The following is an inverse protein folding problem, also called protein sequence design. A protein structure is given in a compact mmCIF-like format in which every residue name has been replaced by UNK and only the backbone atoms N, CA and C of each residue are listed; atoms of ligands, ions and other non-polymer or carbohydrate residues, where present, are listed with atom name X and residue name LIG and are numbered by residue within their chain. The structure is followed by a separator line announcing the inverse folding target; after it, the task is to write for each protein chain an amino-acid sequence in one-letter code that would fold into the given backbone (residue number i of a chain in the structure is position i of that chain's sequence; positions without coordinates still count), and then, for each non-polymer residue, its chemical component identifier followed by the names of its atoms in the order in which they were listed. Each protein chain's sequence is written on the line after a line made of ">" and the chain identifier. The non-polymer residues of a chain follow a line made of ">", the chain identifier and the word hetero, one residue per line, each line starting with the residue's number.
data_IF_506327889594
#
_entry.id   IF_506327889594
#
_cell.length_a   1.000
_cell.length_b   1.000
_cell.length_c   1.000
_cell.angle_alpha   90.00
_cell.angle_beta   90.00
_cell.angle_gamma   90.00
#
_symmetry.space_group_name_H-M   'P 1'
#
loop_
_entity.id
_entity.type
_entity.pdbx_description
1 polymer ?
#
# COMPACT_ATOMS: atom_id res chain seq x y z
N UNK A 1 -16.53 -28.35 -30.87
CA UNK A 1 -17.07 -27.64 -30.05
C UNK A 1 -16.19 -27.66 -28.58
N UNK A 2 -15.30 -28.13 -28.32
CA UNK A 2 -14.28 -27.89 -26.93
C UNK A 2 -13.32 -27.14 -27.58
N UNK A 3 -12.34 -26.92 -28.84
CA UNK A 3 -11.74 -26.47 -29.09
C UNK A 3 -11.89 -24.67 -28.85
N UNK A 4 -13.13 -24.46 -29.31
CA UNK A 4 -13.27 -22.77 -28.71
C UNK A 4 -13.45 -22.18 -27.59
N UNK A 5 -13.61 -23.23 -26.63
CA UNK A 5 -13.98 -23.00 -24.59
C UNK A 5 -12.91 -22.70 -24.38
N UNK A 6 -11.21 -23.30 -24.97
CA UNK A 6 -10.05 -23.31 -24.70
C UNK A 6 -9.32 -22.18 -25.18
N UNK A 7 -9.01 -21.62 -26.10
CA UNK A 7 -8.83 -20.58 -26.74
C UNK A 7 -9.33 -19.22 -26.15
N UNK A 8 -10.82 -19.07 -25.99
CA UNK A 8 -11.05 -18.37 -25.18
C UNK A 8 -10.57 -18.04 -23.78
N UNK A 9 -10.45 -19.11 -22.71
CA UNK A 9 -9.94 -19.49 -21.66
C UNK A 9 -8.71 -18.85 -22.05
N UNK A 10 -7.82 -19.17 -22.55
CA UNK A 10 -6.15 -18.72 -23.24
C UNK A 10 -6.25 -16.88 -23.41
N UNK A 11 -7.54 -16.86 -24.19
CA UNK A 11 -7.22 -15.23 -24.94
C UNK A 11 -7.91 -13.84 -23.51
N UNK A 12 -8.45 -14.91 -22.32
CA UNK A 12 -8.49 -13.86 -21.24
C UNK A 12 -7.30 -13.87 -20.51
N UNK A 13 -6.44 -14.66 -20.29
CA UNK A 13 -5.37 -14.87 -19.24
C UNK A 13 -4.28 -14.47 -20.03
N UNK A 14 -3.56 -14.07 -21.55
CA UNK A 14 -2.77 -13.16 -22.30
C UNK A 14 -2.89 -11.48 -21.87
N UNK A 15 -4.40 -11.19 -21.99
CA UNK A 15 -4.11 -9.45 -21.34
C UNK A 15 -4.21 -9.60 -19.78
N UNK A 16 -3.09 -9.99 -18.87
CA UNK A 16 -3.19 -9.29 -17.83
C UNK A 16 -2.87 -7.32 -18.16
N UNK A 17 -3.96 -6.96 -18.39
CA UNK A 17 -3.81 -5.46 -18.36
C UNK A 17 -3.38 -5.01 -17.30
N UNK A 18 -2.00 -4.39 -16.70
CA UNK A 18 -1.02 -4.29 -16.30
C UNK A 18 -2.49 -3.02 -15.42
N UNK A 19 -2.95 -3.21 -14.62
CA UNK A 19 -3.94 -1.86 -13.43
C UNK A 19 -2.99 -0.99 -13.45
N UNK A 20 -3.03 -0.01 -14.32
CA UNK A 20 -2.38 1.29 -13.70
C UNK A 20 -2.90 1.52 -12.33
N UNK A 21 -0.97 1.85 -11.75
CA UNK A 21 -1.77 1.80 -9.77
C UNK A 21 -1.80 3.21 -9.50
N UNK A 22 -3.28 3.46 -8.62
CA UNK A 22 -3.73 4.54 -8.11
C UNK A 22 -3.82 4.11 -6.61
N UNK A 23 -3.72 5.46 -6.31
CA UNK A 23 -4.15 5.39 -4.68
C UNK A 23 -5.77 5.20 -4.45
N UNK A 24 -6.02 4.41 -3.31
CA UNK A 24 -7.52 4.67 -2.57
C UNK A 24 -7.34 5.65 -1.75
N UNK A 25 -8.84 5.93 -1.61
CA UNK A 25 -9.29 7.14 -0.42
C UNK A 25 -8.38 6.90 0.86
N UNK A 26 -8.88 5.63 1.56
CA UNK A 26 -7.69 5.64 2.75
C UNK A 26 -6.04 5.64 2.83
N UNK A 27 -5.76 5.08 0.78
CA UNK A 27 -4.04 5.71 0.98
C UNK A 27 -3.62 6.97 1.01
N UNK A 28 -4.74 8.01 0.07
CA UNK A 28 -4.62 9.16 0.04
C UNK A 28 -5.26 9.91 1.04
N UNK A 29 -5.62 9.31 2.05
CA UNK A 29 -5.64 10.12 3.65
C UNK A 29 -4.25 10.30 4.16
N UNK A 30 -3.50 9.82 3.95
CA UNK A 30 -1.84 9.72 4.85
C UNK A 30 -1.04 10.44 4.26
N UNK A 31 -1.22 10.83 3.34
CA UNK A 31 -0.66 11.99 2.34
C UNK A 31 -1.17 13.17 2.05
N UNK A 32 -2.49 13.51 2.82
CA UNK A 32 -3.06 14.80 3.16
C UNK A 32 -1.83 15.92 3.19
N UNK A 33 -1.92 16.96 2.37
CA UNK A 33 -1.13 18.06 3.03
C UNK A 33 0.62 17.59 2.98
N UNK A 34 1.09 16.60 2.01
CA UNK A 34 2.42 16.33 1.69
C UNK A 34 2.53 16.39 0.29
N UNK A 35 3.70 16.31 -0.02
CA UNK A 35 4.21 16.52 -1.05
C UNK A 35 3.66 15.41 -2.41
N UNK A 36 3.40 15.53 -3.75
CA UNK A 36 2.98 14.86 -4.80
C UNK A 36 3.57 13.38 -4.45
N UNK A 37 2.58 12.13 -4.32
CA UNK A 37 3.68 11.08 -4.52
C UNK A 37 3.33 10.54 -5.86
N UNK A 38 4.49 10.57 -6.24
CA UNK A 38 4.87 10.23 -8.03
C UNK A 38 4.60 8.61 -7.84
N UNK A 39 5.49 7.51 -7.02
CA UNK A 39 5.42 6.18 -6.87
C UNK A 39 4.70 5.66 -5.55
N UNK A 40 4.54 4.13 -6.02
CA UNK A 40 3.95 3.79 -4.37
C UNK A 40 4.80 2.42 -4.38
N UNK A 41 5.37 2.14 -3.49
CA UNK A 41 5.95 0.80 -3.38
C UNK A 41 5.42 0.10 -2.01
N UNK A 42 5.51 -1.36 -2.17
CA UNK A 42 4.80 -2.56 -1.51
C UNK A 42 5.85 -3.07 -1.13
N UNK A 43 5.68 -3.48 0.31
CA UNK A 43 6.82 -4.96 0.80
C UNK A 43 5.93 -5.70 1.70
N UNK A 44 6.20 -6.99 1.01
CA UNK A 44 5.84 -8.11 1.93
C UNK A 44 6.23 -8.71 2.46
N UNK A 45 6.03 -8.53 3.84
CA UNK A 45 6.89 -8.65 5.20
C UNK A 45 6.53 -10.05 6.18
N UNK A 46 7.48 -10.73 6.22
CA UNK A 46 7.49 -12.52 7.18
C UNK A 46 8.14 -12.21 8.05
N UNK A 47 7.38 -12.83 9.26
CA UNK A 47 8.38 -12.83 10.65
C UNK A 47 8.51 -14.21 10.75
N UNK A 48 9.75 -14.67 10.72
CA UNK A 48 10.26 -16.19 11.32
C UNK A 48 10.08 -17.19 10.23
N UNK A 49 10.01 -16.25 9.07
CA UNK A 49 9.58 -16.62 7.52
C UNK A 49 7.55 -16.73 7.46
N UNK A 50 6.99 -16.54 8.23
CA UNK A 50 5.71 -16.61 8.14
C UNK A 50 4.95 -15.40 7.21
N UNK A 51 4.63 -15.19 6.87
CA UNK A 51 3.82 -13.90 5.69
C UNK A 51 3.04 -13.31 7.05
N UNK A 52 3.20 -12.05 7.51
CA UNK A 52 2.37 -11.37 8.42
C UNK A 52 1.25 -9.94 7.63
N UNK A 53 1.37 -9.92 6.29
CA UNK A 53 1.01 -8.61 5.45
C UNK A 53 1.92 -7.79 4.75
N UNK A 54 1.55 -6.85 4.38
CA UNK A 54 2.25 -5.81 3.36
C UNK A 54 1.93 -4.36 4.13
N UNK A 55 3.43 -3.83 3.90
CA UNK A 55 3.59 -2.08 4.27
C UNK A 55 3.91 -1.54 2.54
N UNK A 56 2.49 -0.62 2.64
CA UNK A 56 2.47 0.09 1.65
C UNK A 56 2.75 1.39 1.65
N UNK A 57 3.65 2.11 0.73
CA UNK A 57 4.54 3.53 0.86
C UNK A 57 4.09 4.10 -0.77
N UNK A 58 3.77 5.49 -0.09
CA UNK A 58 3.46 6.52 -1.26
C UNK A 58 5.22 7.89 -1.12
N UNK A 59 5.59 7.83 -2.17
CA UNK A 59 7.10 8.24 -2.22
C UNK A 59 6.93 9.24 -2.99
N UNK A 60 7.46 10.55 -2.83
CA UNK A 60 7.65 12.08 -2.80
C UNK A 60 8.58 12.50 -4.05
N UNK A 61 8.56 11.42 -5.26
CA UNK A 61 9.10 11.62 -6.21
C UNK A 61 9.70 13.12 -6.76
N UNK A 62 8.48 14.14 -6.57
CA UNK A 62 8.85 15.05 -7.50
C UNK A 62 9.95 16.22 -6.35
N UNK A 63 9.77 15.82 -4.85
CA UNK A 63 10.87 16.81 -3.92
C UNK A 63 11.96 15.94 -3.56
N UNK A 64 11.99 14.65 -3.62
CA UNK A 64 13.03 14.14 -3.80
C UNK A 64 13.60 12.98 -4.95
N UNK A 65 13.69 12.69 -6.16
CA UNK A 65 13.46 12.35 -7.31
C UNK A 65 14.81 11.44 -7.26
N UNK A 66 16.21 11.35 -6.81
CA UNK A 66 16.98 10.42 -6.45
C UNK A 66 16.75 9.71 -5.53
N UNK A 67 16.27 10.33 -4.44
CA UNK A 67 16.23 9.80 -3.31
C UNK A 67 15.25 8.02 -3.58
N UNK A 68 14.04 8.30 -4.22
CA UNK A 68 12.65 7.79 -4.82
C UNK A 68 13.53 6.48 -5.72
N UNK A 69 14.07 7.43 -6.89
CA UNK A 69 14.75 6.35 -7.41
C UNK A 69 15.29 5.21 -6.96
N UNK A 70 16.59 5.73 -6.53
CA UNK A 70 17.29 4.70 -5.14
C UNK A 70 16.73 3.97 -4.67
N UNK A 71 15.44 4.30 -3.85
CA UNK A 71 14.73 3.42 -2.89
C UNK A 71 13.53 2.11 -4.02
N UNK A 72 13.43 2.61 -5.05
CA UNK A 72 12.49 1.68 -6.14
C UNK A 72 13.33 1.25 -6.59
N UNK A 73 14.42 1.30 -7.49
CA UNK A 73 15.29 0.25 -8.09
C UNK A 73 16.05 -0.71 -6.72
N UNK A 74 16.29 -0.32 -5.90
CA UNK A 74 16.55 -1.24 -4.82
C UNK A 74 15.55 -2.42 -4.27
N UNK A 75 13.94 -1.47 -4.39
CA UNK A 75 12.98 -2.52 -3.96
C UNK A 75 12.52 -3.03 -5.21
N UNK A 76 12.92 -2.75 -5.97
CA UNK A 76 12.91 -3.57 -7.37
C UNK A 76 13.76 -4.52 -8.05
N UNK A 77 14.94 -5.01 -7.21
CA UNK A 77 16.19 -5.31 -7.71
C UNK A 77 16.94 -5.23 -8.61
N UNK A 78 16.64 -3.90 -9.38
CA UNK A 78 16.94 -3.72 -10.46
C UNK A 78 18.49 -3.47 -11.39
N UNK A 79 19.38 -3.62 -9.86
CA UNK A 79 21.25 -3.64 -10.26
C UNK A 79 21.60 -5.07 -9.98
N UNK A 80 20.10 -6.38 -9.58
CA UNK A 80 20.43 -7.27 -8.88
C UNK A 80 20.55 -7.44 -7.76
N UNK A 81 20.76 -6.63 -6.72
CA UNK A 81 20.76 -6.60 -5.49
C UNK A 81 19.91 -5.39 -4.83
N UNK A 82 19.41 -5.22 -3.70
CA UNK A 82 18.54 -4.27 -3.60
C UNK A 82 17.79 -5.12 -1.90
N UNK A 83 16.33 -4.94 -1.49
CA UNK A 83 15.52 -5.38 -0.19
C UNK A 83 15.12 -6.42 -0.17
N UNK A 84 15.17 -7.66 -1.14
CA UNK A 84 14.87 -9.15 -1.43
C UNK A 84 15.22 -9.78 -0.11
N UNK A 85 14.85 -9.88 0.78
CA UNK A 85 15.18 -11.25 2.08
C UNK A 85 16.28 -10.22 3.19
N UNK A 86 16.12 -9.11 3.19
CA UNK A 86 16.46 -7.99 4.16
C UNK A 86 15.94 -8.10 5.23
N UNK A 87 16.89 -7.88 6.58
CA UNK A 87 16.23 -8.08 7.56
C UNK A 87 16.29 -6.48 7.92
N UNK A 88 14.89 -6.13 9.04
CA UNK A 88 14.89 -5.19 9.95
C UNK A 88 15.78 -5.68 11.30
N UNK A 89 17.09 -4.65 10.85
CA UNK A 89 18.06 -5.41 12.29
C UNK A 89 18.04 -4.34 13.24
N UNK A 90 17.15 -3.39 13.33
CA UNK A 90 16.89 -2.29 14.54
C UNK A 90 14.84 -2.42 14.76
N UNK A 91 14.74 -2.13 16.22
CA UNK A 91 13.49 -1.74 16.45
C UNK A 91 13.54 -1.11 17.49
N UNK A 92 13.33 0.28 18.02
CA UNK A 92 12.89 0.98 19.03
C UNK A 92 11.61 1.21 18.95
N UNK A 93 10.68 1.13 20.24
CA UNK A 93 9.47 0.95 20.25
C UNK A 93 9.36 2.84 20.44
N UNK A 94 8.34 3.38 20.01
CA UNK A 94 7.67 4.28 20.34
C UNK A 94 8.44 5.55 19.48
N UNK A 95 9.11 5.14 18.38
CA UNK A 95 10.30 6.00 17.93
C UNK A 95 10.08 4.90 16.20
N UNK A 96 10.86 4.06 15.99
CA UNK A 96 11.31 4.15 14.35
C UNK A 96 11.47 2.35 14.31
N UNK A 97 11.45 1.69 13.31
CA UNK A 97 12.07 0.72 12.75
C UNK A 97 12.77 0.73 11.24
N UNK A 98 14.10 0.23 11.42
CA UNK A 98 15.23 0.24 10.75
C UNK A 98 15.52 -1.06 9.64
N UNK A 99 15.94 -0.40 8.69
CA UNK A 99 16.31 -1.59 7.62
C UNK A 99 17.21 -1.43 6.52
N UNK A 100 17.38 -2.21 5.53
CA UNK A 100 17.71 -1.58 4.46
C UNK A 100 19.15 -2.20 4.15
N UNK A 101 19.67 -2.54 5.28
CA UNK A 101 21.16 -3.04 4.85
C UNK A 101 21.22 -4.75 4.47
N UNK A 102 21.09 -4.48 3.21
CA UNK A 102 21.61 -5.75 2.44
C UNK A 102 22.53 -6.48 2.11
N UNK A 103 23.56 -5.96 2.80
CA UNK A 103 24.98 -6.55 3.13
C UNK A 103 25.54 -7.20 4.03
N UNK A 104 25.00 -6.82 5.31
CA UNK A 104 25.87 -6.92 6.49
C UNK A 104 24.70 -7.55 7.27
N UNK A 105 23.50 -6.87 7.26
CA UNK A 105 22.02 -7.02 7.97
C UNK A 105 22.38 -6.81 9.23
N UNK A 106 23.20 -5.68 9.70
CA UNK A 106 23.85 -5.61 10.98
C UNK A 106 23.68 -3.74 11.01
N UNK A 107 23.56 -2.94 9.99
CA UNK A 107 23.33 -1.36 10.28
C UNK A 107 24.77 -1.12 9.78
N UNK A 108 25.78 -1.81 9.08
CA UNK A 108 27.08 -1.28 8.91
C UNK A 108 27.42 -1.74 7.62
N UNK A 109 26.39 -1.72 6.47
CA UNK A 109 26.25 -2.10 5.29
C UNK A 109 25.05 -1.58 4.59
N UNK A 110 25.33 -1.32 3.08
CA UNK A 110 24.47 -0.97 1.96
C UNK A 110 25.04 0.15 1.37
N UNK A 111 24.86 0.25 0.38
CA UNK A 111 24.99 1.15 -1.14
C UNK A 111 23.70 1.86 -2.07
N UNK A 112 24.05 2.95 -2.24
CA UNK A 112 22.39 3.10 -3.12
C UNK A 112 23.22 2.60 -4.48
N UNK A 113 22.29 2.87 -5.62
CA UNK A 113 22.39 2.38 -6.83
C UNK A 113 23.53 3.74 -7.45
N UNK A 114 24.03 4.72 -6.76
CA UNK A 114 24.75 5.62 -7.21
C UNK A 114 26.22 5.40 -6.85
N UNK A 115 26.72 4.02 -5.75
CA UNK A 115 27.41 3.62 -5.35
C UNK A 115 27.43 3.71 -3.74
N UNK A 116 28.55 3.87 -3.12
CA UNK A 116 28.53 3.81 -1.33
C UNK A 116 27.64 4.90 -1.02
N UNK A 117 27.66 5.60 -0.97
CA UNK A 117 27.03 6.93 -0.63
C UNK A 117 26.84 8.00 -1.45
N UNK A 118 25.05 8.91 -1.42
CA UNK A 118 24.71 9.98 -2.09
C UNK A 118 24.51 11.21 -0.99
N UNK A 119 24.31 12.51 -1.32
CA UNK A 119 24.22 13.68 -0.84
C UNK A 119 22.55 13.80 -0.49
N UNK A 120 22.49 14.62 0.69
CA UNK A 120 21.43 14.90 1.35
C UNK A 120 20.10 15.47 0.21
N UNK A 121 18.95 15.00 -0.44
CA UNK A 121 18.56 15.93 -1.48
C UNK A 121 17.67 17.01 -0.92
N UNK A 122 16.93 17.28 -0.16
CA UNK A 122 15.88 17.60 0.35
C UNK A 122 15.45 17.46 2.08
N UNK A 123 15.22 18.60 2.81
CA UNK A 123 14.66 18.70 3.93
C UNK A 123 13.12 19.61 4.09
N UNK A 124 12.63 19.27 3.18
CA UNK A 124 11.25 20.06 2.70
C UNK A 124 9.88 19.52 3.43
N UNK A 125 10.14 18.02 3.61
CA UNK A 125 8.89 17.04 4.53
C UNK A 125 10.00 16.97 5.90
N UNK A 126 9.10 16.89 6.77
CA UNK A 126 9.56 16.66 8.24
C UNK A 126 8.98 15.50 8.67
N UNK A 127 9.18 15.09 10.39
CA UNK A 127 9.12 13.79 10.37
C UNK A 127 7.72 14.04 11.80
N UNK A 128 7.07 14.71 11.34
CA UNK A 128 5.76 15.15 11.54
C UNK A 128 4.09 14.08 11.99
N UNK A 129 4.58 13.03 11.29
CA UNK A 129 3.48 11.77 11.14
C UNK A 129 4.16 10.48 11.48
N UNK A 130 3.72 9.76 11.92
CA UNK A 130 3.73 8.41 12.08
C UNK A 130 3.55 7.41 10.49
N UNK A 131 4.58 6.65 10.86
CA UNK A 131 5.12 5.92 9.25
C UNK A 131 5.62 6.73 8.02
N UNK A 132 6.18 8.05 8.64
CA UNK A 132 7.55 8.62 7.40
C UNK A 132 8.20 7.56 7.19
N UNK A 133 8.77 7.67 5.70
CA UNK A 133 9.48 7.23 5.35
C UNK A 133 10.86 7.89 5.22
N UNK A 134 12.28 7.44 5.60
CA UNK A 134 13.12 8.72 5.84
C UNK A 134 14.49 7.31 5.56
N UNK A 135 15.65 8.11 5.32
CA UNK A 135 16.61 7.57 4.87
C UNK A 135 17.36 7.60 6.41
N UNK A 136 18.24 6.46 6.44
CA UNK A 136 19.40 6.34 7.72
C UNK A 136 20.84 7.04 6.92
N UNK A 137 21.66 7.39 8.06
CA UNK A 137 23.08 8.03 7.41
C UNK A 137 23.65 7.73 9.06
N UNK A 138 24.91 8.03 8.59
CA UNK A 138 26.24 8.59 9.37
C UNK A 138 26.72 9.94 9.59
N UNK A 139 25.69 10.69 9.28
CA UNK A 139 26.05 11.90 8.99
C UNK A 139 25.49 12.56 7.94
N UNK A 140 25.98 14.01 7.70
CA UNK A 140 25.57 14.68 6.40
C UNK A 140 26.35 14.42 5.42
N UNK A 141 25.27 13.74 4.35
CA UNK A 141 25.90 13.21 2.88
C UNK A 141 25.97 11.73 2.67
N UNK A 142 25.59 11.43 3.58
CA UNK A 142 26.02 9.69 3.71
C UNK A 142 24.61 8.75 3.55
N UNK A 143 23.48 9.50 2.54
CA UNK A 143 22.54 8.21 2.08
C UNK A 143 23.30 6.91 1.45
N UNK A 144 22.78 6.15 1.87
CA UNK A 144 23.07 4.97 1.06
C UNK A 144 21.80 3.81 0.97
N UNK A 145 21.37 2.60 1.22
CA UNK A 145 20.73 1.84 1.46
C UNK A 145 19.71 1.75 2.42
N UNK A 146 19.97 1.66 3.34
CA UNK A 146 19.43 1.89 4.85
C UNK A 146 17.74 3.07 5.09
N UNK A 147 17.11 2.20 5.74
CA UNK A 147 15.86 3.35 5.80
C UNK A 147 15.45 3.28 6.98
N UNK A 148 14.39 4.44 7.85
CA UNK A 148 13.88 3.83 8.68
C UNK A 148 12.06 4.15 8.55
N UNK A 149 11.56 3.68 9.45
CA UNK A 149 10.05 3.97 9.45
C UNK A 149 9.55 4.20 10.57
N UNK A 150 9.29 6.07 10.56
CA UNK A 150 9.04 6.18 12.18
C UNK A 150 7.46 5.50 12.47
N UNK A 151 7.81 5.27 13.87
CA UNK A 151 6.46 4.62 14.98
C UNK A 151 5.48 5.73 15.51
N UNK A 152 6.65 6.46 15.90
CA UNK A 152 5.98 7.54 16.78
C UNK A 152 5.24 8.97 15.52
N UNK A 153 4.63 9.52 16.59
CA UNK A 153 3.73 10.65 15.63
C UNK A 153 4.77 11.78 15.26
N UNK A 154 5.84 12.33 16.40
CA UNK A 154 6.33 13.36 15.92
C UNK A 154 7.85 13.17 16.34
N UNK A 155 8.65 13.02 15.25
CA UNK A 155 10.46 12.57 15.54
C UNK A 155 11.11 13.75 15.19
N UNK A 156 10.66 15.15 15.50
CA UNK A 156 11.25 16.27 14.88
C UNK A 156 12.71 16.84 15.51
N UNK A 157 13.21 16.10 16.12
CA UNK A 157 15.15 16.23 16.05
C UNK A 157 15.59 15.08 15.18
N UNK A 158 14.74 14.85 14.79
CA UNK A 158 15.48 14.41 13.15
C UNK A 158 15.56 15.25 11.93
N UNK A 159 14.55 16.30 12.43
CA UNK A 159 14.42 17.20 11.35
C UNK A 159 16.03 18.39 10.45
N UNK A 160 16.13 18.29 9.56
CA UNK A 160 17.21 18.65 8.49
C UNK A 160 18.65 17.65 9.32
N UNK A 161 18.28 16.63 9.23
CA UNK A 161 19.22 15.70 9.35
C UNK A 161 19.30 14.28 8.53
N UNK A 162 17.78 13.65 8.62
CA UNK A 162 17.65 13.06 7.57
C UNK A 162 16.26 13.17 6.47
N UNK A 163 16.82 12.79 4.98
CA UNK A 163 15.94 13.22 4.03
C UNK A 163 14.62 12.27 4.50
N UNK A 164 13.47 12.60 4.22
CA UNK A 164 12.29 11.77 4.36
C UNK A 164 11.81 12.03 3.03
N UNK A 165 11.30 11.04 1.96
CA UNK A 165 10.85 10.66 0.92
C UNK A 165 9.62 9.68 0.68
N UNK A 166 8.60 9.63 1.53
CA UNK A 166 7.41 9.11 1.83
C UNK A 166 7.02 8.69 2.87
N UNK A 167 5.44 8.39 2.68
CA UNK A 167 4.47 7.80 3.79
C UNK A 167 4.45 6.75 3.42
N UNK A 168 4.01 6.06 5.02
CA UNK A 168 3.53 4.98 4.79
C UNK A 168 1.59 4.90 4.57
N UNK A 169 1.21 4.67 3.77
CA UNK A 169 -0.48 4.50 3.01
C UNK A 169 -0.91 3.27 3.80
N UNK A 170 -0.68 2.37 4.02
CA UNK A 170 -1.15 0.62 4.15
C UNK A 170 -0.23 -0.08 5.05
N UNK A 171 -0.87 -0.74 5.87
CA UNK A 171 -0.03 -1.92 6.72
C UNK A 171 0.12 -1.37 8.22
N UNK A 172 -0.13 -0.47 8.68
CA UNK A 172 -0.45 0.55 10.29
C UNK A 172 -0.23 -0.53 11.24
N UNK A 173 -1.37 -1.30 11.30
CA UNK A 173 -1.46 -3.02 11.92
C UNK A 173 -0.14 -3.62 12.18
N UNK A 174 0.17 -4.08 10.98
CA UNK A 174 1.24 -4.35 10.86
C UNK A 174 3.14 -3.65 11.20
N UNK A 175 2.93 -2.83 11.06
CA UNK A 175 3.90 -1.76 11.49
C UNK A 175 4.19 -1.49 12.75
N UNK A 176 2.42 -1.61 13.76
CA UNK A 176 2.49 -1.39 15.18
C UNK A 176 2.80 -3.35 15.92
N UNK A 177 2.81 -4.04 15.24
CA UNK A 177 3.27 -5.52 15.56
C UNK A 177 4.57 -5.23 15.93
N UNK A 178 5.33 -4.97 14.39
CA UNK A 178 6.91 -4.91 14.15
C UNK A 178 7.78 -4.17 15.09
N UNK A 179 6.69 -2.93 15.73
CA UNK A 179 7.25 -2.16 16.63
C UNK A 179 6.91 -2.81 18.20
N UNK A 180 6.27 -3.74 18.45
CA UNK A 180 5.77 -4.48 19.86
C UNK A 180 6.60 -5.64 20.25
N UNK A 181 7.53 -5.66 19.20
CA UNK A 181 8.47 -7.21 18.57
C UNK A 181 9.51 -6.95 20.35
N UNK A 182 9.69 -7.92 21.04
CA UNK A 182 10.55 -8.03 22.08
C UNK A 182 11.95 -7.76 21.67
N UNK A 183 12.63 -6.83 21.90
CA UNK A 183 14.29 -6.64 21.63
C UNK A 183 15.53 -6.69 22.64
N UNK A 184 16.44 -7.28 22.13
CA UNK A 184 18.06 -7.70 22.67
C UNK A 184 18.50 -5.57 23.33
N UNK A 185 19.35 -5.75 23.82
CA UNK A 185 20.20 -4.71 24.34
C UNK A 185 20.28 -3.36 23.30
N UNK A 186 20.82 -4.32 22.33
CA UNK A 186 21.27 -3.40 20.88
C UNK A 186 19.66 -2.72 20.10
N UNK A 187 18.69 -2.98 20.65
CA UNK A 187 17.33 -2.66 19.54
C UNK A 187 17.58 -3.72 18.54
N UNK A 188 18.04 -5.32 18.97
CA UNK A 188 17.97 -5.78 17.35
C UNK A 188 16.53 -7.16 18.11
N UNK A 189 15.43 -7.03 16.99
CA UNK A 189 14.73 -7.68 17.16
C UNK A 189 14.90 -9.28 17.72
N UNK A 190 13.77 -9.92 18.82
CA UNK A 190 14.58 -11.47 18.83
C UNK A 190 13.72 -12.00 17.49
N UNK A 191 12.94 -11.61 17.07
CA UNK A 191 12.23 -11.89 16.18
C UNK A 191 12.57 -11.78 14.73
N UNK A 192 13.34 -12.59 13.56
CA UNK A 192 13.13 -12.38 12.07
C UNK A 192 12.78 -11.62 11.65
N UNK A 193 12.27 -10.12 11.37
CA UNK A 193 11.81 -9.51 10.27
C UNK A 193 12.00 -9.08 9.19
N UNK A 194 11.40 -9.84 8.14
CA UNK A 194 12.43 -10.01 6.87
C UNK A 194 11.11 -9.30 5.56
N UNK A 195 12.09 -8.27 4.59
CA UNK A 195 11.17 -8.61 3.22
C UNK A 195 11.73 -9.63 2.32
N UNK A 196 10.46 -9.82 2.84
CA UNK A 196 10.42 -11.24 1.42
C UNK A 196 10.37 -11.38 0.00
N UNK A 197 9.74 -9.86 -0.32
CA UNK A 197 9.44 -9.28 -1.84
C UNK A 197 9.01 -7.86 -1.89
N UNK A 198 9.88 -6.66 -2.57
CA UNK A 198 9.47 -5.27 -2.83
C UNK A 198 8.22 -5.28 -4.38
N UNK A 199 7.95 -4.53 -4.28
CA UNK A 199 7.46 -3.87 -5.72
C UNK A 199 7.11 -2.29 -5.60
N UNK A 200 8.12 -1.90 -6.19
CA UNK A 200 8.06 -0.27 -6.64
C UNK A 200 7.74 -0.15 -8.20
N UNK A 201 6.40 0.87 -8.06
CA UNK A 201 5.84 1.43 -9.72
C UNK A 201 5.72 2.94 -9.26
N UNK A 202 5.25 3.15 -10.59
CA UNK A 202 5.06 5.00 -10.78
C UNK A 202 3.42 4.55 -10.70
N UNK A 203 2.91 5.73 -9.86
CA UNK A 203 1.41 6.59 -10.31
C UNK A 203 0.82 6.83 -11.36
N UNK A 204 -0.41 6.38 -12.15
CA UNK A 204 -0.54 6.78 -12.75
C UNK A 204 -1.25 8.17 -12.33
N UNK A 205 -1.30 9.18 -12.74
CA UNK A 205 -1.73 10.35 -12.22
C UNK A 205 -2.92 10.75 -13.20
N UNK A 206 -2.80 10.35 -14.54
CA UNK A 206 -4.34 11.02 -15.91
C UNK A 206 -5.40 9.87 -15.07
N UNK A 207 -5.22 8.94 -14.11
CA UNK A 207 -6.43 8.13 -13.90
C UNK A 207 -6.81 8.53 -12.65
N UNK A 208 -6.07 8.93 -11.91
CA UNK A 208 -6.11 9.20 -9.94
C UNK A 208 -7.07 10.21 -9.74
N UNK A 209 -8.36 9.76 -9.55
CA UNK A 209 -9.33 10.49 -8.62
C UNK A 209 -9.11 11.27 -7.89
N UNK A 210 -9.68 12.29 -7.65
CA UNK A 210 -9.33 13.61 -6.24
C UNK A 210 -9.76 12.60 -5.51
N UNK A 211 -9.10 13.12 -3.77
CA UNK A 211 -9.50 12.38 -2.81
C UNK A 211 -11.19 12.63 -2.18
N UNK A 212 -11.69 13.96 -2.32
CA UNK A 212 -13.19 13.96 -1.83
C UNK A 212 -14.08 13.24 -2.72
N UNK A 213 -13.99 13.17 -3.65
CA UNK A 213 -14.24 11.96 -4.84
C UNK A 213 -14.49 10.38 -4.36
N UNK A 214 -13.08 10.31 -3.98
CA UNK A 214 -13.15 8.69 -3.33
C UNK A 214 -13.42 8.97 -2.14
N UNK A 215 -13.31 9.48 -1.10
CA UNK A 215 -13.68 9.48 0.20
C UNK A 215 -15.25 9.39 0.21
N UNK A 216 -15.74 9.86 -0.92
CA UNK A 216 -17.56 10.17 -0.74
C UNK A 216 -17.77 8.64 -1.01
N UNK A 217 -17.57 8.00 -2.41
CA UNK A 217 -17.61 6.69 -2.85
C UNK A 217 -17.20 5.76 -1.45
N UNK A 218 -16.43 5.70 -0.54
CA UNK A 218 -16.00 5.03 0.38
C UNK A 218 -16.95 4.86 1.61
N UNK A 219 -17.40 6.05 1.72
CA UNK A 219 -18.31 6.13 2.68
C UNK A 219 -19.87 6.06 2.35
N UNK A 220 -20.17 6.05 0.99
CA UNK A 220 -21.41 5.81 0.70
C UNK A 220 -21.26 3.60 0.23
N UNK A 221 -20.35 3.87 0.33
CA UNK A 221 -20.11 2.34 0.17
C UNK A 221 -19.96 1.60 1.97
N UNK A 222 -19.74 2.29 2.37
CA UNK A 222 -19.36 1.89 3.96
C UNK A 222 -20.95 2.06 4.62
N UNK A 223 -22.06 3.06 4.53
CA UNK A 223 -22.93 3.14 4.92
C UNK A 223 -24.20 1.96 4.12
N UNK A 224 -23.81 1.54 2.70
CA UNK A 224 -24.46 0.59 2.30
C UNK A 224 -24.46 -1.13 2.60
N UNK A 225 -23.06 -1.16 3.56
CA UNK A 225 -22.59 -2.30 3.91
C UNK A 225 -23.44 -2.55 5.68
N UNK A 226 -23.40 -1.25 6.27
CA UNK A 226 -23.79 -0.73 7.34
C UNK A 226 -25.26 -1.02 7.47
N UNK A 227 -26.07 -1.35 6.08
CA UNK A 227 -27.20 -1.35 5.37
C UNK A 227 -28.81 -0.07 6.07
N UNK A 228 -27.70 1.14 6.15
CA UNK A 228 -27.90 2.24 6.16
C UNK A 228 -28.85 3.07 4.67
N UNK A 229 -28.74 2.36 3.62
CA UNK A 229 -28.82 3.33 2.69
C UNK A 229 -30.68 3.04 2.02
N UNK A 230 -31.51 1.89 2.86
CA UNK A 230 -33.16 2.42 2.92
C UNK A 230 -33.43 3.48 3.40
N UNK A 231 -32.63 4.77 3.84
CA UNK A 231 -33.40 5.61 4.71
C UNK A 231 -32.18 7.18 3.15
N UNK A 232 -31.54 6.58 2.47
CA UNK A 232 -31.28 7.60 1.67
C UNK A 232 -32.04 7.67 0.39
N UNK A 233 -32.05 6.36 -0.11
CA UNK A 233 -33.08 5.65 -1.09
C UNK A 233 -34.42 6.24 -1.19
N UNK A 234 -34.91 6.97 -0.04
CA UNK A 234 -36.42 7.62 0.19
C UNK A 234 -36.39 9.05 0.47
N UNK A 235 -35.21 9.64 0.66
CA UNK A 235 -35.22 11.31 0.46
C UNK A 235 -34.94 11.56 -1.16
N UNK A 236 -33.92 10.82 -1.26
CA UNK A 236 -33.56 10.87 -3.05
C UNK A 236 -35.19 10.70 -3.84
N UNK A 237 -35.71 9.88 -3.93
CA UNK A 237 -37.33 9.56 -4.25
C UNK A 237 -38.23 10.76 -4.08
N UNK A 238 -38.37 11.63 -3.12
CA UNK A 238 -39.14 12.80 -3.40
C UNK A 238 -38.72 13.92 -3.98
N UNK A 239 -37.33 13.59 -4.51
CA UNK A 239 -36.86 14.55 -5.47
C UNK A 239 -37.15 14.42 -6.95
N UNK A 240 -36.85 13.35 -7.06
CA UNK A 240 -36.56 13.59 -8.86
C UNK A 240 -38.12 13.26 -9.44
N UNK A 241 -39.43 13.40 -8.64
CA UNK A 241 -40.75 13.62 -9.18
C UNK A 241 -40.79 14.70 -9.85
N UNK A 242 -39.83 15.49 -9.55
CA UNK A 242 -39.95 16.57 -9.94
C UNK A 242 -39.56 17.31 -11.13
N UNK A 243 -38.62 16.31 -11.88
CA UNK A 243 -37.15 16.76 -13.32
C UNK A 243 -37.02 15.72 -13.97
N UNK A 244 -37.42 15.80 -15.37
CA UNK A 244 -36.82 14.99 -16.19
C UNK A 244 -36.88 13.69 -16.67
N UNK A 245 -36.90 12.87 -17.55
CA UNK A 245 -37.02 11.22 -17.60
C UNK A 245 -35.79 11.27 -18.84
N UNK A 246 -34.67 10.76 -18.59
CA UNK A 246 -33.71 10.20 -19.58
C UNK A 246 -33.39 8.60 -19.29
N UNK A 247 -33.45 7.90 -20.57
CA UNK A 247 -33.57 7.06 -21.16
C UNK A 247 -32.56 5.90 -20.52
N UNK A 248 -31.29 5.87 -20.05
CA UNK A 248 -30.23 5.23 -19.67
C UNK A 248 -30.15 4.98 -18.41
N UNK A 249 -31.49 4.98 -17.77
CA UNK A 249 -31.36 4.19 -16.67
C UNK A 249 -31.39 2.26 -16.39
N UNK A 250 -31.56 2.14 -17.59
CA UNK A 250 -32.25 0.36 -17.79
C UNK A 250 -30.86 0.08 -17.38
N UNK A 251 -29.92 0.25 -17.58
CA UNK A 251 -28.45 -0.67 -17.40
C UNK A 251 -28.04 -0.73 -16.49
N UNK A 252 -28.28 0.21 -15.11
CA UNK A 252 -27.50 -0.32 -14.17
C UNK A 252 -28.43 -1.22 -13.29
N UNK A 253 -29.43 -1.03 -13.29
CA UNK A 253 -30.91 -1.79 -12.69
C UNK A 253 -30.31 -3.64 -13.12
N UNK A 254 -30.04 -3.51 -14.60
CA UNK A 254 -29.33 -4.93 -15.32
C UNK A 254 -28.42 -5.89 -14.45
N UNK A 255 -27.32 -4.83 -14.01
CA UNK A 255 -26.09 -5.37 -13.17
C UNK A 255 -26.49 -6.11 -12.33
N UNK A 256 -27.18 -4.87 -11.25
CA UNK A 256 -27.73 -5.29 -9.66
C UNK A 256 -28.28 -6.18 -9.31
N UNK A 257 -29.67 -6.54 -10.51
CA UNK A 257 -30.55 -8.00 -10.54
C UNK A 257 -29.01 -9.56 -10.43
N UNK A 258 -28.21 -9.08 -11.89
CA UNK A 258 -27.49 -10.22 -12.57
C UNK A 258 -26.94 -10.69 -10.99
N UNK A 259 -26.22 -10.07 -10.24
CA UNK A 259 -25.61 -10.13 -8.98
C UNK A 259 -26.57 -10.89 -8.17
N UNK A 260 -27.41 -10.19 -7.87
CA UNK A 260 -28.43 -10.94 -6.58
C UNK A 260 -28.91 -12.34 -7.10
N UNK A 261 -29.06 -12.33 -8.73
CA UNK A 261 -29.45 -13.56 -9.15
C UNK A 261 -28.42 -14.92 -8.73
N UNK A 262 -26.79 -14.59 -8.91
CA UNK A 262 -25.97 -15.24 -8.75
C UNK A 262 -25.76 -15.82 -7.41
N UNK A 263 -25.97 -14.94 -6.59
CA UNK A 263 -26.11 -15.06 -5.53
C UNK A 263 -26.70 -16.11 -4.70
N UNK A 264 -28.15 -16.00 -4.85
CA UNK A 264 -29.48 -16.49 -5.02
C UNK A 264 -29.02 -18.11 -5.30
N UNK A 265 -29.00 -18.12 -6.52
CA UNK A 265 -28.62 -19.55 -7.08
C UNK A 265 -27.25 -20.43 -6.49
N UNK A 266 -26.80 -19.52 -5.85
CA UNK A 266 -25.00 -20.09 -5.59
C UNK A 266 -25.62 -20.26 -4.02
N UNK A 267 -26.73 -19.93 -3.06
CA UNK A 267 -27.25 -20.53 -1.79
C UNK A 267 -28.38 -21.78 -2.30
N UNK A 268 -28.88 -21.92 -3.51
CA UNK A 268 -29.36 -22.79 -3.84
C UNK A 268 -28.74 -23.96 -3.97
N UNK A 269 -27.35 -23.73 -4.56
CA UNK A 269 -26.79 -25.09 -5.04
C UNK A 269 -26.06 -25.45 -3.44
N UNK A 270 -25.97 -24.87 -2.54
CA UNK A 270 -25.35 -24.96 -1.10
C UNK A 270 -26.03 -25.77 -0.61
N UNK A 271 -28.22 -25.23 -0.54
CA UNK A 271 -29.11 -26.24 0.08
C UNK A 271 -28.93 -27.50 -0.98
N UNK A 272 -28.74 -27.56 -1.80
CA UNK A 272 -29.04 -29.31 -2.54
C UNK A 272 -27.67 -30.02 -2.31
N UNK A 273 -26.77 -29.42 -1.90
CA UNK A 273 -25.13 -30.14 -1.49
C UNK A 273 -25.67 -30.71 -0.04
N UNK A 274 -26.71 -29.99 0.87
CA UNK A 274 -26.85 -30.42 2.48
C UNK A 274 -27.74 -31.09 1.98
N UNK A 275 -28.82 -31.38 1.68
CA UNK A 275 -30.24 -32.43 1.14
C UNK A 275 -29.49 -33.84 0.74
N UNK A 276 -27.87 -33.93 -0.24
CA UNK A 276 -27.44 -35.71 -0.39
C UNK A 276 -26.66 -35.88 0.49
N UNK A 277 -26.33 -35.53 1.81
CA UNK A 277 -25.25 -36.50 2.77
C UNK A 277 -26.22 -36.82 3.55
N UNK A 278 -27.45 -36.96 4.04
CA UNK A 278 -28.44 -38.16 4.93
C UNK A 278 -28.95 -38.54 4.29
N UNK A 279 -28.19 -40.32 3.56
CA UNK A 279 -28.54 -41.63 3.22
C UNK A 279 -27.39 -42.54 3.56
#
# INVERSE_FOLDING_TARGET
>A
MLFNVCFAFWVCLVHAISIPVTFSASELQHVQGDPKATHRVAFAITRNGQYMGELAFALFGDTTPKTVENFVALTNMSKGYGYELVTFHRIIKDFMIQGGDFENGDGTGGHSIYGKRFPDESFEVHHNKRGRLSMANSGKDTNGAQFFITTKQDCSWLDGKHVVFGQLVGGFELLEMMENTPTDAKNKPNDKWVIMKGMGVPVDYSIQRPYDELKQEADLEAAALRGETTLINDQVREADIAGETDPMGGYIFMGGFCLIVLILWRLNQSAKRCKNHNF
#
